data_IF_727519340248
#
_entry.id   IF_727519340248
#
_cell.length_a   1.000
_cell.length_b   1.000
_cell.length_c   1.000
_cell.angle_alpha   90.00
_cell.angle_beta   90.00
_cell.angle_gamma   90.00
#
_symmetry.space_group_name_H-M   'P 1'
#
loop_
_entity.id
_entity.type
_entity.pdbx_description
1 polymer ?
#
# COMPACT_ATOMS: atom_id res chain seq x y z
N UNK A 1 -32.16 -8.84 -31.20
CA UNK A 1 -31.75 -9.00 -29.58
C UNK A 1 -30.66 -10.22 -29.80
N UNK A 2 -29.20 -9.67 -29.56
CA UNK A 2 -27.94 -10.68 -29.19
C UNK A 2 -27.22 -9.64 -28.32
N UNK A 3 -26.78 -10.18 -27.11
CA UNK A 3 -26.32 -9.51 -25.96
C UNK A 3 -25.09 -8.94 -25.94
N UNK A 4 -24.75 -7.81 -25.58
CA UNK A 4 -23.58 -7.02 -24.93
C UNK A 4 -22.61 -7.74 -23.99
N UNK A 5 -21.46 -8.23 -24.22
CA UNK A 5 -20.71 -8.43 -23.55
C UNK A 5 -20.10 -7.18 -22.59
N UNK A 6 -20.90 -8.17 -21.37
CA UNK A 6 -20.30 -7.52 -19.71
C UNK A 6 -19.11 -7.66 -19.60
N UNK A 7 -18.35 -6.75 -19.62
CA UNK A 7 -16.62 -6.63 -19.49
C UNK A 7 -16.39 -6.33 -17.86
N UNK A 8 -16.84 -7.22 -16.94
CA UNK A 8 -16.57 -7.17 -15.85
C UNK A 8 -15.14 -7.14 -15.48
N UNK A 9 -15.09 -5.95 -15.11
CA UNK A 9 -13.72 -5.30 -14.61
C UNK A 9 -13.14 -5.48 -13.36
N UNK A 10 -12.26 -6.35 -13.40
CA UNK A 10 -11.89 -7.20 -12.32
C UNK A 10 -11.35 -6.00 -11.79
N UNK A 11 -11.78 -5.31 -10.09
CA UNK A 11 -10.62 -3.84 -9.49
C UNK A 11 -9.68 -5.04 -9.04
N UNK A 12 -8.81 -6.27 -9.75
CA UNK A 12 -7.91 -6.81 -9.32
C UNK A 12 -6.56 -5.92 -9.10
N UNK A 13 -6.25 -5.11 -8.36
CA UNK A 13 -5.11 -4.12 -8.19
C UNK A 13 -4.24 -5.22 -8.46
N UNK A 14 -2.67 -5.09 -9.82
CA UNK A 14 -2.20 -5.90 -9.53
C UNK A 14 -1.01 -5.95 -8.63
N UNK A 15 -1.22 -6.18 -7.41
CA UNK A 15 -0.41 -5.89 -6.06
C UNK A 15 1.27 -6.71 -6.22
N UNK A 16 1.21 -7.96 -7.28
CA UNK A 16 2.56 -8.58 -7.63
C UNK A 16 3.24 -7.38 -8.02
N UNK A 17 2.58 -6.84 -9.18
CA UNK A 17 3.38 -6.51 -10.36
C UNK A 17 3.89 -5.05 -10.24
N UNK A 18 3.08 -4.04 -8.85
CA UNK A 18 3.42 -3.43 -8.29
C UNK A 18 4.24 -2.99 -7.58
N UNK A 19 4.64 -4.47 -6.88
CA UNK A 19 5.30 -4.78 -5.75
C UNK A 19 6.46 -4.87 -6.19
N UNK A 20 6.87 -5.23 -7.31
CA UNK A 20 7.96 -5.55 -7.87
C UNK A 20 8.20 -4.10 -8.53
N UNK A 21 8.16 -3.49 -9.04
CA UNK A 21 8.18 -1.77 -9.22
C UNK A 21 8.55 -1.18 -8.42
N UNK A 22 8.20 -1.71 -7.01
CA UNK A 22 8.61 -0.66 -5.68
C UNK A 22 9.62 -1.64 -4.98
N UNK A 23 10.05 -2.98 -5.48
CA UNK A 23 11.28 -3.56 -5.08
C UNK A 23 12.58 -3.03 -4.40
N UNK A 24 12.83 -2.10 -5.80
CA UNK A 24 14.25 -1.27 -6.21
C UNK A 24 14.19 -0.44 -4.45
N UNK A 25 13.15 0.01 -4.03
CA UNK A 25 13.04 1.44 -2.78
C UNK A 25 13.12 0.76 -1.54
N UNK A 26 12.33 -0.74 -1.99
CA UNK A 26 12.36 -1.43 -0.26
C UNK A 26 13.81 -2.27 -0.06
N UNK A 27 14.37 -2.42 -1.20
CA UNK A 27 15.82 -2.46 -1.54
C UNK A 27 16.83 -1.48 -0.89
N UNK A 28 16.45 -0.46 -1.09
CA UNK A 28 17.36 1.07 -0.90
C UNK A 28 17.24 0.88 0.32
N UNK A 29 16.32 0.83 1.00
CA UNK A 29 15.77 1.23 2.43
C UNK A 29 16.11 -0.23 3.99
N UNK A 30 16.32 -1.46 3.09
CA UNK A 30 16.64 -2.12 3.83
C UNK A 30 17.82 -1.82 5.12
N UNK A 31 17.52 -2.45 6.22
CA UNK A 31 18.61 -2.17 7.14
C UNK A 31 18.43 -0.27 7.89
N UNK A 32 17.26 0.42 7.35
CA UNK A 32 17.58 1.85 7.87
C UNK A 32 16.32 1.78 8.89
N UNK A 33 16.17 2.54 9.47
CA UNK A 33 14.74 2.34 9.99
C UNK A 33 13.94 3.62 9.44
N UNK A 34 12.16 3.66 9.51
CA UNK A 34 11.62 4.32 8.78
C UNK A 34 10.67 5.78 9.99
N UNK A 35 11.15 6.60 10.25
CA UNK A 35 10.02 7.17 11.21
C UNK A 35 9.18 8.13 10.44
N UNK A 36 7.84 7.48 10.80
CA UNK A 36 6.59 8.42 10.47
C UNK A 36 5.73 9.12 11.40
N UNK A 37 5.52 10.18 10.73
CA UNK A 37 5.26 11.40 11.75
C UNK A 37 3.60 11.37 11.26
N UNK A 38 2.76 11.64 12.12
CA UNK A 38 1.40 11.71 11.88
C UNK A 38 0.94 12.93 12.67
N UNK A 39 -0.19 13.59 11.99
CA UNK A 39 -0.40 14.69 12.34
C UNK A 39 -1.64 14.74 13.23
N UNK A 40 -1.62 15.43 14.27
CA UNK A 40 -2.74 15.05 15.19
C UNK A 40 -3.96 15.69 14.49
N UNK A 41 -4.21 16.14 13.51
CA UNK A 41 -5.46 16.13 12.48
C UNK A 41 -6.02 14.75 12.02
N UNK A 42 -4.70 14.49 11.93
CA UNK A 42 -5.30 12.96 11.02
C UNK A 42 -5.91 11.89 11.50
N UNK A 43 -5.17 11.87 12.68
CA UNK A 43 -6.14 11.17 13.84
C UNK A 43 -7.34 11.13 14.35
N UNK A 44 -7.87 12.36 14.45
CA UNK A 44 -9.11 13.00 14.25
C UNK A 44 -9.94 13.08 13.34
N UNK A 45 -9.32 13.03 12.22
CA UNK A 45 -10.02 13.02 10.50
C UNK A 45 -10.54 11.42 10.16
N UNK A 46 -10.06 10.49 11.06
CA UNK A 46 -10.42 9.13 10.87
C UNK A 46 -9.37 8.44 9.87
N UNK A 47 -8.50 9.08 9.55
CA UNK A 47 -7.18 8.50 8.16
C UNK A 47 -6.78 7.80 8.72
N UNK A 48 -6.30 7.44 10.34
CA UNK A 48 -5.41 6.51 10.78
C UNK A 48 -5.67 5.03 10.34
N UNK A 49 -6.66 4.77 10.25
CA UNK A 49 -6.87 3.27 9.90
C UNK A 49 -6.43 2.79 8.79
N UNK A 50 -6.63 3.55 7.35
CA UNK A 50 -5.48 3.13 5.77
C UNK A 50 -4.15 3.24 6.43
N UNK A 51 -3.52 4.52 7.01
CA UNK A 51 -2.55 4.87 7.14
C UNK A 51 -1.58 3.21 7.97
N UNK A 52 -2.28 2.91 8.64
CA UNK A 52 -2.37 1.53 9.51
C UNK A 52 -1.93 0.76 8.99
N UNK A 53 -2.77 0.37 7.83
CA UNK A 53 -2.90 -0.76 6.52
C UNK A 53 -1.41 -0.53 6.07
N UNK A 54 -0.99 0.89 5.66
CA UNK A 54 -0.04 0.83 4.54
C UNK A 54 1.12 0.48 5.68
N UNK A 55 1.15 0.78 6.95
CA UNK A 55 1.95 0.84 7.75
C UNK A 55 2.56 -0.85 8.28
N UNK A 56 1.33 -1.75 8.14
CA UNK A 56 1.84 -2.78 8.46
C UNK A 56 2.53 -3.55 7.03
N UNK A 57 2.59 -2.88 5.95
CA UNK A 57 2.42 -3.57 4.93
C UNK A 57 3.95 -3.63 4.66
N UNK A 58 4.01 -2.08 4.63
CA UNK A 58 5.86 -1.48 4.72
C UNK A 58 6.70 -2.23 5.51
N UNK A 59 5.82 -2.80 7.22
CA UNK A 59 6.23 -3.52 7.98
C UNK A 59 6.66 -5.14 7.48
N UNK A 60 5.85 -5.75 6.40
CA UNK A 60 5.45 -6.98 6.25
C UNK A 60 6.53 -7.18 5.15
N UNK A 61 7.07 -5.96 4.66
CA UNK A 61 8.08 -6.09 3.56
C UNK A 61 9.30 -5.95 4.44
N UNK A 62 9.67 -5.61 5.59
CA UNK A 62 10.74 -5.82 5.84
C UNK A 62 11.60 -4.45 6.07
N UNK A 63 10.83 -3.63 6.42
CA UNK A 63 11.07 -2.15 6.41
C UNK A 63 10.73 -2.17 8.44
N UNK A 64 12.13 -1.35 8.96
CA UNK A 64 11.79 -1.44 10.13
C UNK A 64 11.54 0.15 10.29
N UNK A 65 10.01 0.24 11.02
CA UNK A 65 9.63 1.37 11.21
C UNK A 65 9.48 1.50 13.04
#
# INVERSE_FOLDING_TARGET
MSALPSSSHSNHFPFVGWLREVAPYIHAFRNKTFVIGFPGELVKSGHLEPLVHDVALLAAMGMRI
#
